data_IF_263548197965
#
_entry.id   IF_263548197965
#
_cell.length_a   1.000
_cell.length_b   1.000
_cell.length_c   1.000
_cell.angle_alpha   90.00
_cell.angle_beta   90.00
_cell.angle_gamma   90.00
#
_symmetry.space_group_name_H-M   'P 1'
#
loop_
_entity.id
_entity.type
_entity.pdbx_description
1 polymer ?
#
# COMPACT_ATOMS: atom_id res chain seq x y z
N UNK A 1 -13.46 -2.50 -17.12
CA UNK A 1 -13.25 -2.44 -15.48
C UNK A 1 -11.97 -2.19 -14.66
N UNK A 2 -11.70 -1.41 -14.39
CA UNK A 2 -10.75 -1.02 -13.54
C UNK A 2 -11.16 -1.13 -12.17
N UNK A 3 -9.73 -1.76 -11.55
CA UNK A 3 -9.70 -2.77 -10.50
C UNK A 3 -9.45 -1.53 -9.35
N UNK A 4 -9.77 -1.88 -7.88
CA UNK A 4 -9.73 -1.06 -6.87
C UNK A 4 -8.56 -0.47 -6.66
N UNK A 5 -7.29 -1.02 -7.34
CA UNK A 5 -5.93 -1.23 -6.83
C UNK A 5 -5.72 -0.45 -7.98
N UNK A 6 -6.24 -0.10 -8.87
CA UNK A 6 -6.01 0.79 -10.53
C UNK A 6 -6.60 2.20 -9.62
N UNK A 7 -7.58 2.46 -8.82
CA UNK A 7 -8.13 3.63 -8.42
C UNK A 7 -7.11 3.54 -7.03
N UNK A 8 -7.11 2.70 -6.27
CA UNK A 8 -6.04 3.24 -5.03
C UNK A 8 -5.02 3.85 -5.79
N UNK A 9 -4.00 3.05 -7.02
CA UNK A 9 -2.94 3.86 -7.29
C UNK A 9 -2.88 5.37 -7.86
N UNK A 10 -4.25 5.28 -9.08
CA UNK A 10 -4.36 6.63 -9.39
C UNK A 10 -4.46 7.93 -8.70
N UNK A 11 -5.63 7.55 -7.27
CA UNK A 11 -5.10 8.20 -6.13
C UNK A 11 -3.96 8.86 -5.32
N UNK A 12 -3.21 7.96 -4.74
CA UNK A 12 -2.39 7.52 -4.63
C UNK A 12 -0.96 8.59 -4.75
N UNK A 13 -1.24 8.25 -6.19
CA UNK A 13 0.09 9.24 -6.93
C UNK A 13 -0.98 10.87 -7.24
N UNK A 14 -2.11 11.04 -7.10
CA UNK A 14 -2.67 12.31 -7.49
C UNK A 14 -2.55 13.27 -6.85
N UNK A 15 -2.55 12.76 -5.27
CA UNK A 15 -2.26 13.34 -3.82
C UNK A 15 -0.86 13.47 -3.67
N UNK A 16 -0.04 12.97 -4.50
CA UNK A 16 1.92 13.19 -4.57
C UNK A 16 2.43 12.01 -3.96
N UNK A 17 1.55 10.40 -3.51
CA UNK A 17 2.35 9.88 -3.38
C UNK A 17 3.14 9.25 -4.62
N UNK A 18 4.30 8.55 -4.31
CA UNK A 18 5.80 8.32 -5.34
C UNK A 18 5.41 6.31 -5.44
N UNK A 19 4.78 6.00 -7.23
CA UNK A 19 4.53 4.85 -7.11
C UNK A 19 5.80 4.35 -7.61
N UNK A 20 5.77 3.40 -7.28
CA UNK A 20 7.53 2.39 -7.78
C UNK A 20 6.93 1.17 -8.43
N UNK A 21 7.53 0.77 -9.60
CA UNK A 21 7.23 -0.87 -10.13
C UNK A 21 7.91 -1.80 -8.98
N UNK A 22 8.65 -1.33 -8.45
CA UNK A 22 9.39 -2.51 -7.97
C UNK A 22 9.74 -2.12 -6.73
N UNK A 23 9.57 -3.06 -5.57
CA UNK A 23 9.99 -2.78 -4.16
C UNK A 23 11.08 -2.60 -3.78
N UNK A 24 11.62 -0.93 -3.53
CA UNK A 24 13.37 -0.65 -3.59
C UNK A 24 13.68 -0.38 -2.13
N UNK A 25 14.41 -0.13 -1.79
CA UNK A 25 14.72 0.29 -0.52
C UNK A 25 14.02 1.49 0.32
N UNK A 26 13.87 2.56 -0.67
CA UNK A 26 13.30 3.71 -0.97
C UNK A 26 11.69 3.37 -0.36
N UNK A 27 11.12 2.34 -1.04
CA UNK A 27 9.22 1.82 -0.75
C UNK A 27 9.56 1.75 0.93
N UNK A 28 8.15 2.62 0.73
CA UNK A 28 7.50 3.21 2.63
C UNK A 28 6.49 2.00 2.50
N UNK A 29 5.41 1.46 1.69
CA UNK A 29 4.25 1.12 1.54
C UNK A 29 4.03 0.05 0.62
N UNK A 30 3.66 -1.05 1.15
CA UNK A 30 2.56 -2.12 -0.49
C UNK A 30 1.79 -1.84 -0.04
N UNK A 31 0.38 -1.42 -0.84
CA UNK A 31 -1.09 -1.56 -1.30
C UNK A 31 -1.38 -2.89 -1.77
N UNK A 32 -2.36 -3.64 -0.57
CA UNK A 32 -2.38 -5.20 -1.65
C UNK A 32 -4.10 -4.41 -1.70
N UNK A 33 -4.29 -5.51 -2.99
CA UNK A 33 -5.84 -5.73 -2.79
C UNK A 33 -6.39 -6.70 -1.42
N UNK A 34 -7.39 -6.55 -1.04
CA UNK A 34 -8.14 -7.36 0.26
C UNK A 34 -8.56 -8.85 -0.73
N UNK A 35 -9.33 -8.51 -1.93
CA UNK A 35 -9.01 -9.89 -2.46
C UNK A 35 -8.25 -10.74 -2.80
N UNK A 36 -6.61 -10.26 -3.09
CA UNK A 36 -5.85 -10.96 -3.68
C UNK A 36 -4.67 -10.78 -2.92
N UNK A 37 -4.69 -11.80 -1.94
CA UNK A 37 -3.63 -12.16 -0.24
C UNK A 37 -2.82 -13.07 -0.82
N UNK A 38 -2.54 -13.71 -2.16
CA UNK A 38 -1.93 -15.10 -2.49
C UNK A 38 -0.41 -14.70 -2.16
N UNK A 39 0.17 -13.18 -2.44
CA UNK A 39 1.21 -12.82 -2.75
C UNK A 39 2.14 -12.35 -1.08
N UNK A 40 1.07 -12.15 -0.31
CA UNK A 40 1.34 -11.60 1.45
C UNK A 40 2.76 -12.03 2.12
N UNK A 41 2.67 -13.46 1.63
CA UNK A 41 3.65 -14.10 3.03
C UNK A 41 5.01 -14.10 1.96
N UNK A 42 5.09 -13.67 0.81
CA UNK A 42 6.11 -13.10 0.09
C UNK A 42 6.73 -12.08 0.48
N UNK A 43 5.79 -10.97 0.45
CA UNK A 43 5.95 -9.70 0.76
C UNK A 43 6.64 -9.50 2.36
N UNK A 44 5.94 -10.30 3.34
CA UNK A 44 6.26 -9.84 4.39
C UNK A 44 7.70 -11.33 5.15
N UNK A 45 8.16 -11.93 4.37
CA UNK A 45 9.47 -12.39 4.27
C UNK A 45 10.55 -11.31 3.50
N UNK A 46 9.85 -10.72 2.76
CA UNK A 46 11.37 -9.67 2.34
C UNK A 46 10.53 -8.61 3.06
N UNK A 47 9.94 -8.39 3.57
CA UNK A 47 9.85 -6.92 4.50
C UNK A 47 10.73 -7.55 6.36
N UNK A 48 10.91 -8.86 6.30
CA UNK A 48 11.63 -8.93 7.40
C UNK A 48 13.09 -9.13 7.35
N UNK A 49 13.74 -9.49 6.28
CA UNK A 49 15.00 -8.96 5.86
C UNK A 49 15.48 -7.27 5.63
N UNK A 50 14.76 -6.36 5.25
CA UNK A 50 15.23 -4.71 4.83
C UNK A 50 14.88 -4.44 6.31
N UNK A 51 16.47 -2.97 5.39
CA UNK A 51 17.06 -2.79 6.87
C UNK A 51 15.83 -1.46 7.30
N UNK A 52 14.61 -0.75 6.61
CA UNK A 52 13.82 -0.30 6.77
C UNK A 52 12.55 -1.04 6.33
N UNK A 53 11.79 -1.30 7.38
CA UNK A 53 10.46 -1.54 7.36
C UNK A 53 9.65 -0.86 6.51
N UNK A 54 8.79 -1.40 5.80
CA UNK A 54 7.50 -1.03 5.02
C UNK A 54 6.54 -1.41 5.65
N UNK A 55 5.26 -0.70 5.34
CA UNK A 55 3.92 -0.96 5.48
C UNK A 55 3.15 -1.29 4.60
N UNK A 56 2.67 -2.89 5.31
CA UNK A 56 2.05 -3.57 4.31
C UNK A 56 0.26 -3.29 4.85
N UNK A 57 -0.34 -2.81 3.60
CA UNK A 57 -1.74 -2.13 3.87
C UNK A 57 -2.46 -2.65 3.12
N UNK A 58 -3.98 -2.59 3.04
CA UNK A 58 -5.07 -2.59 1.78
C UNK A 58 -5.25 -1.45 1.31
N UNK A 59 -5.92 -1.64 -0.24
CA UNK A 59 -6.22 -0.82 -0.55
C UNK A 59 -7.47 0.40 -0.19
N UNK A 60 -7.84 -0.03 1.38
CA UNK A 60 -8.51 0.95 1.67
C UNK A 60 -8.44 1.94 2.74
N UNK A 61 -6.79 1.94 3.28
CA UNK A 61 -5.69 2.54 3.51
C UNK A 61 -6.17 4.32 2.88
N UNK A 62 -5.94 3.71 1.71
CA UNK A 62 -5.52 5.08 0.37
C UNK A 62 -6.96 5.67 0.45
N UNK A 63 -8.25 4.78 0.13
CA UNK A 63 -9.87 5.51 0.11
C UNK A 63 -10.09 5.84 0.97
N UNK A 64 -9.94 5.56 2.52
CA UNK A 64 -10.06 6.65 3.60
C UNK A 64 -9.36 7.84 3.73
N UNK A 65 -7.66 7.29 3.71
CA UNK A 65 -7.05 8.97 3.15
C UNK A 65 -7.63 9.86 2.58
N UNK A 66 -7.68 9.30 1.54
CA UNK A 66 -8.41 10.59 0.59
C UNK A 66 -9.76 11.24 0.88
N UNK A 67 -10.69 9.92 1.31
CA UNK A 67 -12.33 10.40 1.92
C UNK A 67 -12.08 11.56 2.79
N UNK A 68 -11.16 11.07 3.82
CA UNK A 68 -10.95 11.90 4.79
C UNK A 68 -10.08 13.34 5.24
N UNK A 69 -9.40 13.35 4.01
CA UNK A 69 -8.69 14.60 4.08
C UNK A 69 -7.45 14.45 4.79
N UNK A 70 -6.80 13.23 5.38
CA UNK A 70 -6.49 13.50 6.56
C UNK A 70 -5.50 11.31 6.29
N UNK A 71 -4.50 11.30 6.78
CA UNK A 71 -3.85 10.64 6.64
C UNK A 71 -3.78 9.23 7.59
N UNK A 72 -4.40 8.46 7.08
CA UNK A 72 -5.19 7.28 7.99
C UNK A 72 -3.53 6.82 8.82
N UNK A 73 -3.62 6.33 10.32
CA UNK A 73 -3.05 5.37 10.34
C UNK A 73 -2.52 3.75 9.83
N UNK A 74 -1.49 3.75 9.12
CA UNK A 74 -1.56 2.73 8.41
C UNK A 74 -1.62 1.22 9.37
N UNK A 75 -1.44 1.26 11.11
CA UNK A 75 -1.62 -0.19 11.69
C UNK A 75 -3.48 -0.44 11.36
N UNK A 76 -4.20 0.54 11.21
CA UNK A 76 -5.72 0.33 11.20
C UNK A 76 -6.07 -0.47 10.16
N UNK A 77 -5.05 -0.96 8.88
CA UNK A 77 -4.85 -1.57 7.60
C UNK A 77 -4.42 -2.74 7.26
N UNK A 78 -3.55 -2.99 8.16
CA UNK A 78 -2.46 -3.75 8.15
C UNK A 78 -2.99 -5.00 7.78
N UNK A 79 -2.04 -5.48 6.58
CA UNK A 79 -2.39 -7.09 6.17
C UNK A 79 -1.46 -7.95 6.31
#
# INVERSE_FOLDING_TARGET
>A
MSSFLDIAELDFSFYGGQICQNIEESTTHVIICTELLDRIQEIKNLNRVRSKKLHIVSEQWVYHTVKHQQRQDENNYCV
#
